data_IF_325962827125
#
_entry.id   IF_325962827125
#
_cell.length_a   1.000
_cell.length_b   1.000
_cell.length_c   1.000
_cell.angle_alpha   90.00
_cell.angle_beta   90.00
_cell.angle_gamma   90.00
#
_symmetry.space_group_name_H-M   'P 1'
#
loop_
_entity.id
_entity.type
_entity.pdbx_description
1 polymer ?
#
# COMPACT_ATOMS: atom_id res chain seq x y z
N UNK A 1 -27.12 1.79 1.20
CA UNK A 1 -25.54 2.83 0.69
C UNK A 1 -25.15 2.48 1.68
N UNK A 2 -24.77 2.67 3.16
CA UNK A 2 -23.67 2.28 3.87
C UNK A 2 -22.58 1.03 3.89
N UNK A 3 -23.60 -0.05 3.13
CA UNK A 3 -22.80 -1.34 2.94
C UNK A 3 -22.08 -1.32 1.94
N UNK A 4 -22.57 -0.83 0.73
CA UNK A 4 -21.88 -0.57 -0.47
C UNK A 4 -20.56 0.41 -0.25
N UNK A 5 -20.77 1.59 0.58
CA UNK A 5 -19.53 2.86 0.44
C UNK A 5 -18.58 2.17 1.23
N UNK A 6 -18.89 1.13 2.63
CA UNK A 6 -18.38 0.37 3.14
C UNK A 6 -17.14 -0.64 2.16
N UNK A 7 -17.88 -1.75 1.39
CA UNK A 7 -17.00 -2.06 0.22
C UNK A 7 -16.12 -1.87 -0.70
N UNK A 8 -16.45 -0.28 -1.11
CA UNK A 8 -15.77 0.42 -1.75
C UNK A 8 -14.95 0.56 -1.12
N UNK A 9 -14.15 1.39 0.14
CA UNK A 9 -13.26 1.14 0.93
C UNK A 9 -13.29 0.32 1.07
N UNK A 10 -13.46 -0.79 1.37
CA UNK A 10 -12.45 -2.04 1.79
C UNK A 10 -12.08 -2.68 0.47
N UNK A 11 -12.30 -2.80 0.16
CA UNK A 11 -11.78 -2.77 -2.14
C UNK A 11 -10.66 -2.39 -2.16
N UNK A 12 -10.78 -0.56 -2.08
CA UNK A 12 -9.93 0.01 -2.32
C UNK A 12 -8.69 0.31 -1.22
N UNK A 13 -9.03 -0.46 -0.11
CA UNK A 13 -8.01 -0.90 1.28
C UNK A 13 -6.96 -2.09 0.51
N UNK A 14 -7.50 -3.29 0.16
CA UNK A 14 -7.48 -4.37 -0.44
C UNK A 14 -6.13 -3.93 -1.50
N UNK A 15 -6.48 -2.91 -2.92
CA UNK A 15 -6.41 -3.16 -3.82
C UNK A 15 -5.03 -1.81 -3.38
N UNK A 16 -4.73 -0.91 -2.24
CA UNK A 16 -3.44 -0.12 -1.63
C UNK A 16 -2.56 -1.26 -1.42
N UNK A 17 -2.87 -2.02 -0.59
CA UNK A 17 -2.15 -3.18 -0.13
C UNK A 17 -1.70 -4.22 -0.98
N UNK A 18 -1.86 -4.59 -2.05
CA UNK A 18 -1.57 -5.61 -2.82
C UNK A 18 -0.86 -4.64 -4.17
N UNK A 19 -1.11 -3.66 -5.07
CA UNK A 19 -0.53 -2.54 -5.39
C UNK A 19 1.09 -2.06 -4.77
N UNK A 20 0.75 -1.66 -3.38
CA UNK A 20 2.11 -1.26 -2.62
C UNK A 20 2.94 -2.65 -2.74
N UNK A 21 2.59 -3.75 -2.18
CA UNK A 21 3.56 -5.13 -2.74
C UNK A 21 3.89 -5.40 -3.75
N UNK A 22 3.38 -5.31 -5.01
CA UNK A 22 3.78 -5.42 -6.26
C UNK A 22 4.81 -4.95 -6.63
N UNK A 23 4.63 -3.49 -5.85
CA UNK A 23 5.76 -2.37 -6.36
C UNK A 23 6.83 -2.77 -5.92
N UNK A 24 6.88 -2.68 -4.54
CA UNK A 24 7.97 -3.03 -4.09
C UNK A 24 8.59 -4.35 -4.14
N UNK A 25 7.82 -5.34 -5.21
CA UNK A 25 8.86 -6.14 -5.38
C UNK A 25 10.06 -5.61 -6.48
N UNK A 26 9.38 -4.71 -7.03
CA UNK A 26 9.93 -4.30 -8.11
C UNK A 26 11.31 -3.28 -8.20
N UNK A 27 10.86 -2.38 -7.33
CA UNK A 27 11.03 -1.09 -6.99
C UNK A 27 11.74 -0.72 -5.60
N UNK A 28 11.87 -2.13 -4.50
CA UNK A 28 12.71 -1.68 -3.34
C UNK A 28 13.78 -2.68 -3.21
N UNK A 29 14.67 -2.12 -2.19
CA UNK A 29 15.64 -2.64 -1.40
C UNK A 29 15.33 -3.36 -0.52
N UNK A 30 14.08 -3.22 0.19
CA UNK A 30 13.54 -3.35 1.29
C UNK A 30 12.50 -4.87 1.02
N UNK A 31 12.08 -5.89 2.08
CA UNK A 31 10.87 -6.57 2.06
C UNK A 31 9.87 -5.56 1.28
N UNK A 32 9.34 -6.98 0.26
CA UNK A 32 7.95 -5.88 0.02
C UNK A 32 6.95 -6.28 0.98
N UNK A 33 6.70 -7.20 1.70
CA UNK A 33 5.75 -7.41 2.84
C UNK A 33 6.14 -6.02 4.07
N UNK A 34 6.94 -5.35 4.45
CA UNK A 34 7.33 -4.56 5.20
C UNK A 34 6.58 -3.29 4.43
N UNK A 35 6.34 -2.96 3.63
CA UNK A 35 5.33 -1.56 2.68
C UNK A 35 4.25 -2.17 2.93
N UNK A 36 3.78 -3.45 2.54
CA UNK A 36 2.25 -3.93 2.36
C UNK A 36 1.72 -4.01 3.89
N UNK A 37 2.47 -4.11 5.28
CA UNK A 37 2.00 -4.09 6.55
C UNK A 37 1.71 -2.37 6.97
N UNK A 38 2.89 -1.88 6.20
CA UNK A 38 2.69 -0.64 6.75
C UNK A 38 1.56 -0.15 6.16
N UNK A 39 0.60 -0.48 4.92
CA UNK A 39 -0.11 0.17 4.19
C UNK A 39 -1.14 -0.23 5.06
N UNK A 40 -1.20 -1.66 5.52
CA UNK A 40 -2.13 -1.74 6.50
C UNK A 40 -2.66 -1.20 6.76
N UNK A 41 -1.85 -1.01 7.63
CA UNK A 41 -1.93 -0.08 9.39
C UNK A 41 -2.68 1.33 9.20
N UNK A 42 -1.82 1.62 8.14
CA UNK A 42 -2.06 3.60 8.00
C UNK A 42 -1.94 3.33 6.43
N UNK A 43 -3.11 3.43 5.64
CA UNK A 43 -3.26 3.48 3.98
C UNK A 43 -2.59 4.87 3.41
N UNK A 44 -3.07 6.16 4.27
CA UNK A 44 -2.50 7.10 3.31
C UNK A 44 -1.25 7.67 3.74
N UNK A 45 -0.61 7.02 5.44
CA UNK A 45 0.62 7.97 5.32
C UNK A 45 1.41 6.66 4.95
N UNK A 46 1.47 5.17 4.92
CA UNK A 46 1.93 4.22 4.34
C UNK A 46 2.20 4.41 3.17
N UNK A 47 1.27 4.64 2.06
CA UNK A 47 1.99 4.99 0.85
C UNK A 47 2.96 6.31 0.72
N UNK A 48 2.80 7.24 1.84
CA UNK A 48 3.36 8.49 1.19
C UNK A 48 4.85 7.97 2.07
N UNK A 49 5.10 7.37 2.69
CA UNK A 49 6.65 6.66 3.04
C UNK A 49 6.89 5.54 2.02
N UNK A 50 6.15 4.59 1.80
CA UNK A 50 6.54 4.18 0.68
C UNK A 50 7.17 4.72 -0.62
N UNK A 51 6.60 6.05 -0.89
CA UNK A 51 7.03 6.72 -2.38
C UNK A 51 8.29 7.64 -1.90
N UNK A 52 8.39 7.94 -0.53
CA UNK A 52 9.38 8.98 0.07
C UNK A 52 10.61 8.16 0.54
N UNK A 53 10.62 6.76 0.63
CA UNK A 53 11.30 6.01 1.32
C UNK A 53 11.83 4.66 0.86
N UNK A 54 10.17 4.03 0.45
CA UNK A 54 10.55 2.60 0.16
C UNK A 54 10.91 2.53 -0.90
N UNK A 55 10.11 3.70 -2.30
CA UNK A 55 10.50 3.16 -3.85
C UNK A 55 11.53 3.91 -3.96
N UNK A 56 12.70 3.04 -4.72
CA UNK A 56 13.66 3.32 -5.24
C UNK A 56 13.47 4.37 -6.10
N UNK A 57 14.06 6.13 -6.27
CA UNK A 57 13.76 6.23 -7.74
C UNK A 57 15.19 6.01 -8.26
N UNK A 58 15.53 5.25 -9.36
CA UNK A 58 16.08 5.68 -10.09
C UNK A 58 16.18 6.68 -10.94
#
# INVERSE_FOLDING_TARGET
MALLIGLVFLVVHLAMIAWTYSDAESRSDHPPILWALIVFFAPVLGILLYFVIGRNSY
#
